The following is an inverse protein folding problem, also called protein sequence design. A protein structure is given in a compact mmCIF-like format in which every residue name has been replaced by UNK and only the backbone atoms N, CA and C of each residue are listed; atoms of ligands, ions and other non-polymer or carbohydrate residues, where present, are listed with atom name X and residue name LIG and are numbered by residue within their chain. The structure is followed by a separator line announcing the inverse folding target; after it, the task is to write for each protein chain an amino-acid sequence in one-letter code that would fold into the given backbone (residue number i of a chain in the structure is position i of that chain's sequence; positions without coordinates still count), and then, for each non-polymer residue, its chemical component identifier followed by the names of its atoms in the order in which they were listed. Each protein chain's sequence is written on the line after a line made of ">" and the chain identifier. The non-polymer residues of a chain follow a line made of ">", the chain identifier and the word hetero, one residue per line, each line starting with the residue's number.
data_IF_981176127292
#
_entry.id   IF_981176127292
#
_cell.length_a   1.000
_cell.length_b   1.000
_cell.length_c   1.000
_cell.angle_alpha   90.00
_cell.angle_beta   90.00
_cell.angle_gamma   90.00
#
_symmetry.space_group_name_H-M   'P 1'
#
loop_
_entity.id
_entity.type
_entity.pdbx_description
1 polymer ?
#
# COMPACT_ATOMS: atom_id res chain seq x y z
N UNK A 1 -20.96 -14.10 12.70
CA UNK A 1 -20.26 -14.06 11.25
C UNK A 1 -19.93 -12.11 11.02
N UNK A 2 -19.15 -12.01 10.49
CA UNK A 2 -18.78 -11.18 9.99
C UNK A 2 -19.20 -10.96 8.48
N UNK A 3 -20.05 -9.52 8.61
CA UNK A 3 -20.65 -9.14 7.09
C UNK A 3 -19.84 -8.78 6.41
N UNK A 4 -19.67 -8.63 5.41
CA UNK A 4 -19.35 -8.42 3.84
C UNK A 4 -19.25 -6.89 4.25
N UNK A 5 -19.91 -5.86 4.72
CA UNK A 5 -19.77 -4.36 4.99
C UNK A 5 -18.59 -4.38 6.27
N UNK A 6 -18.53 -5.40 6.98
CA UNK A 6 -17.82 -4.92 8.12
C UNK A 6 -16.22 -5.51 8.15
N UNK A 7 -16.28 -6.68 7.26
CA UNK A 7 -14.91 -7.11 6.65
C UNK A 7 -14.44 -5.78 5.77
N UNK A 8 -15.09 -5.18 4.51
CA UNK A 8 -14.87 -4.24 4.20
C UNK A 8 -14.28 -2.83 4.85
N UNK A 9 -15.01 -2.16 6.42
CA UNK A 9 -14.66 -1.39 7.43
C UNK A 9 -13.19 -1.67 8.01
N UNK A 10 -13.15 -3.10 8.29
CA UNK A 10 -11.98 -3.87 8.74
C UNK A 10 -11.16 -3.45 7.63
N UNK A 11 -10.70 -3.89 6.52
CA UNK A 11 -9.94 -3.95 5.38
C UNK A 11 -9.68 -1.94 5.08
N UNK A 12 -10.80 -1.14 5.51
CA UNK A 12 -9.97 0.15 5.14
C UNK A 12 -9.06 0.62 6.22
N UNK A 13 -9.94 0.42 7.49
CA UNK A 13 -8.64 0.74 8.56
C UNK A 13 -8.01 0.37 8.76
N UNK A 14 -7.80 -1.11 8.36
CA UNK A 14 -6.26 -1.51 8.24
C UNK A 14 -5.51 -1.03 7.05
N UNK A 15 -5.94 -0.76 6.27
CA UNK A 15 -5.47 -0.20 4.91
C UNK A 15 -4.59 1.04 5.26
N UNK A 16 -5.10 1.82 6.86
CA UNK A 16 -4.37 3.18 7.12
C UNK A 16 -3.40 2.84 7.67
N UNK A 17 -2.69 1.62 7.91
CA UNK A 17 -0.95 1.76 8.95
C UNK A 17 -0.48 1.34 7.54
N UNK A 18 -0.56 1.27 6.09
CA UNK A 18 0.71 1.83 5.34
C UNK A 18 0.88 3.30 4.87
N UNK A 19 -0.43 3.87 5.07
CA UNK A 19 -0.38 5.56 4.93
C UNK A 19 0.29 6.20 6.73
N UNK A 20 -0.43 5.63 7.30
CA UNK A 20 0.59 6.07 9.36
C UNK A 20 2.11 5.60 9.01
N UNK A 21 2.97 4.13 7.90
CA UNK A 21 3.78 4.50 7.82
C UNK A 21 5.07 5.45 6.91
N UNK A 22 3.91 6.04 5.83
CA UNK A 22 4.27 7.00 5.14
C UNK A 22 4.51 8.14 5.37
N UNK A 23 3.51 8.46 6.65
CA UNK A 23 3.60 9.46 7.66
C UNK A 23 4.86 9.69 8.57
N UNK A 24 4.91 8.54 9.34
CA UNK A 24 6.70 8.49 9.82
C UNK A 24 7.35 8.68 8.94
N UNK A 25 8.14 7.85 8.04
CA UNK A 25 8.87 8.65 6.92
C UNK A 25 9.04 9.81 6.36
N UNK A 26 7.84 10.19 6.40
CA UNK A 26 8.19 12.03 5.90
C UNK A 26 8.44 12.45 7.29
N UNK A 27 8.13 12.67 8.10
CA UNK A 27 8.51 13.06 9.43
C UNK A 27 10.01 12.98 10.07
N UNK A 28 9.95 11.72 9.41
CA UNK A 28 11.68 11.58 10.33
C UNK A 28 12.73 11.41 9.33
N UNK A 29 12.22 12.23 7.73
CA UNK A 29 13.61 12.94 6.78
C UNK A 29 13.73 14.14 7.41
N UNK A 30 15.10 14.28 7.02
CA UNK A 30 15.65 15.87 7.42
C UNK A 30 15.35 16.72 6.97
N UNK A 31 14.91 17.73 7.78
CA UNK A 31 14.44 18.75 7.30
C UNK A 31 15.22 19.63 6.29
N UNK A 32 16.75 19.33 6.15
CA UNK A 32 17.55 19.38 5.43
C UNK A 32 17.68 19.22 3.89
N UNK A 33 16.64 18.70 3.59
CA UNK A 33 16.40 17.53 2.61
C UNK A 33 15.36 18.70 1.89
N UNK A 34 15.22 18.72 0.85
CA UNK A 34 13.82 19.13 -0.29
C UNK A 34 12.66 18.38 -0.31
N UNK A 35 11.71 19.24 -0.26
CA UNK A 35 10.21 19.05 -0.05
C UNK A 35 10.11 17.77 -0.93
N UNK A 36 10.67 18.01 -2.21
CA UNK A 36 10.20 16.35 -3.55
C UNK A 36 10.90 15.49 -2.85
N UNK A 37 12.22 15.74 -2.57
CA UNK A 37 12.64 14.53 -2.13
C UNK A 37 11.91 13.48 -0.67
N UNK A 38 11.59 14.16 0.52
CA UNK A 38 11.02 13.98 1.70
C UNK A 38 9.67 13.58 1.13
N UNK A 39 9.08 14.01 0.38
CA UNK A 39 7.69 13.08 -0.04
C UNK A 39 8.05 11.85 -1.39
N UNK A 40 8.94 11.93 -2.05
CA UNK A 40 9.53 10.69 -2.80
C UNK A 40 10.08 9.17 -2.46
N UNK A 41 10.71 9.74 -0.60
CA UNK A 41 11.35 8.86 0.14
C UNK A 41 10.17 8.28 1.04
N UNK A 42 8.95 8.85 0.93
CA UNK A 42 7.78 8.66 1.66
C UNK A 42 6.39 8.30 0.82
N UNK A 43 6.83 8.39 -0.26
CA UNK A 43 5.32 7.25 -0.85
C UNK A 43 4.90 6.01 -1.03
N UNK A 44 5.86 5.66 -0.51
CA UNK A 44 5.69 4.10 -1.09
C UNK A 44 4.25 3.69 0.35
N UNK A 45 3.92 3.75 1.24
CA UNK A 45 3.04 3.31 2.12
C UNK A 45 1.46 4.19 1.77
N UNK A 46 1.23 5.23 1.12
CA UNK A 46 0.42 6.02 0.48
C UNK A 46 -0.16 5.46 -0.67
N UNK A 47 1.15 5.20 -1.50
CA UNK A 47 0.71 4.17 -3.06
C UNK A 47 0.19 2.42 -2.13
N UNK A 48 0.39 2.07 -1.32
CA UNK A 48 0.19 0.64 -0.47
C UNK A 48 -1.28 0.79 -0.05
N UNK A 49 -1.78 2.05 0.41
CA UNK A 49 -2.82 2.41 1.16
C UNK A 49 -3.82 2.47 -0.05
N UNK A 50 -3.81 3.74 -1.24
CA UNK A 50 -4.39 3.43 -2.26
C UNK A 50 -4.95 1.96 -3.29
N UNK A 51 -3.75 1.57 -3.31
CA UNK A 51 -3.96 0.10 -4.16
C UNK A 51 -4.85 -0.58 -3.59
N UNK A 52 -4.90 -1.06 -1.67
CA UNK A 52 -5.93 -1.71 -1.06
C UNK A 52 -7.04 -1.08 -1.04
N UNK A 53 -7.05 0.26 -1.30
CA UNK A 53 -8.73 1.15 -1.00
C UNK A 53 -9.49 0.96 -2.69
N UNK A 54 -8.79 0.77 -3.73
CA UNK A 54 -9.05 1.18 -4.78
C UNK A 54 -9.46 -0.49 -4.91
N UNK A 55 -8.99 -1.60 -4.67
CA UNK A 55 -8.80 -3.08 -4.63
C UNK A 55 -10.65 -3.36 -4.46
N UNK A 56 -10.38 -2.85 -2.61
CA UNK A 56 -12.05 -3.07 -2.10
C UNK A 56 -12.96 -2.24 -2.89
N UNK A 57 -13.06 -1.10 -3.52
CA UNK A 57 -13.78 0.17 -4.35
C UNK A 57 -14.22 -1.47 -5.71
N UNK A 58 -13.66 -1.60 -6.60
CA UNK A 58 -13.40 -2.64 -7.36
C UNK A 58 -14.50 -3.78 -6.82
N UNK A 59 -14.13 -4.64 -5.94
CA UNK A 59 -14.91 -5.55 -5.63
C UNK A 59 -16.24 -5.51 -4.76
N UNK A 60 -16.51 -3.98 -4.46
CA UNK A 60 -17.41 -3.49 -3.68
C UNK A 60 -18.47 -3.24 -4.41
N UNK A 61 -18.62 -2.25 -5.44
CA UNK A 61 -19.31 -1.31 -6.08
C UNK A 61 -18.68 -0.80 -7.92
N UNK A 62 -17.70 -1.84 -8.07
CA UNK A 62 -17.27 -1.67 -9.41
C UNK A 62 -17.83 -2.99 -10.01
N UNK A 63 -16.86 -3.28 -11.37
CA UNK A 63 -17.17 -4.68 -11.98
C UNK A 63 -16.09 -5.17 -12.00
N UNK A 64 -15.80 -6.43 -11.08
CA UNK A 64 -14.76 -7.15 -10.75
C UNK A 64 -14.55 -8.04 -12.48
N UNK A 65 -13.67 -8.22 -12.65
CA UNK A 65 -13.08 -9.18 -14.00
C UNK A 65 -11.96 -9.37 -13.82
N UNK A 66 -11.44 -10.51 -14.59
CA UNK A 66 -10.79 -11.16 -14.21
C UNK A 66 -9.28 -10.44 -15.01
N UNK A 67 -9.63 -9.69 -16.16
CA UNK A 67 -8.52 -8.96 -16.98
C UNK A 67 -7.76 -7.76 -16.02
N UNK A 68 -8.83 -7.60 -14.85
CA UNK A 68 -8.27 -6.44 -13.84
C UNK A 68 -6.82 -7.10 -13.11
N UNK A 69 -6.92 -8.51 -13.09
CA UNK A 69 -5.96 -8.86 -12.15
C UNK A 69 -4.70 -8.81 -12.66
N UNK A 70 -4.22 -8.79 -13.70
CA UNK A 70 -2.81 -8.43 -14.28
C UNK A 70 -2.47 -7.29 -14.41
N UNK A 71 -3.14 -6.12 -14.81
CA UNK A 71 -2.81 -4.38 -14.29
C UNK A 71 -2.84 -4.43 -12.86
N UNK A 72 -3.78 -4.77 -11.97
CA UNK A 72 -3.69 -5.06 -10.60
C UNK A 72 -2.21 -4.91 -9.98
N UNK A 73 -1.87 -6.31 -10.36
CA UNK A 73 -0.59 -7.17 -10.27
C UNK A 73 0.89 -6.15 -10.50
N UNK A 74 0.65 -5.66 -11.90
CA UNK A 74 1.28 -4.79 -12.63
C UNK A 74 1.98 -3.27 -11.57
N UNK A 75 0.68 -2.73 -11.24
CA UNK A 75 0.22 -1.82 -10.42
C UNK A 75 1.27 -2.38 -8.89
N UNK A 76 1.01 -3.45 -8.25
CA UNK A 76 1.95 -3.64 -7.36
C UNK A 76 3.37 -3.59 -6.95
N UNK A 77 4.11 -3.53 -8.44
CA UNK A 77 5.61 -3.38 -8.64
C UNK A 77 6.25 -1.73 -8.16
N UNK A 78 4.79 -0.61 -8.24
CA UNK A 78 4.98 0.68 -7.94
C UNK A 78 5.52 0.89 -6.55
N UNK A 79 5.14 0.35 -5.56
CA UNK A 79 5.46 0.24 -4.23
C UNK A 79 6.90 -0.42 -4.05
N UNK A 80 6.68 -1.49 -4.51
CA UNK A 80 8.00 -2.27 -4.22
C UNK A 80 8.82 -1.32 -4.40
N UNK A 81 9.24 -0.57 -5.55
CA UNK A 81 10.08 0.23 -6.45
C UNK A 81 9.99 1.38 -5.45
N UNK A 82 9.24 2.04 -4.79
CA UNK A 82 9.43 2.93 -3.75
C UNK A 82 10.04 2.48 -2.78
N UNK A 83 9.51 1.34 -2.15
CA UNK A 83 10.10 0.46 -0.84
C UNK A 83 11.90 1.00 -1.39
N UNK A 84 12.00 0.38 -2.15
CA UNK A 84 13.41 0.04 -3.00
C UNK A 84 14.12 1.71 -2.70
N UNK A 85 13.86 2.32 -3.61
CA UNK A 85 14.35 3.52 -3.67
C UNK A 85 14.57 4.32 -2.25
N UNK A 86 13.03 4.03 -1.41
CA UNK A 86 13.09 4.62 0.29
C UNK A 86 14.62 3.80 1.15
N UNK A 87 14.27 2.88 0.66
CA UNK A 87 16.19 2.03 1.87
C UNK A 87 17.34 2.39 1.01
N UNK A 88 17.10 3.57 -0.54
CA UNK A 88 18.51 3.68 -0.88
C UNK A 88 18.65 5.55 -0.30
N UNK A 89 18.13 5.80 -0.56
CA UNK A 89 17.39 7.43 -0.36
C UNK A 89 17.60 7.80 0.47
N UNK A 90 16.62 7.48 1.74
CA UNK A 90 16.36 7.82 3.15
C UNK A 90 17.70 8.24 4.04
N UNK A 91 18.01 9.21 4.07
CA UNK A 91 18.97 10.08 4.67
C UNK A 91 18.94 9.83 6.47
N UNK A 92 17.41 9.46 7.31
CA UNK A 92 17.26 9.72 8.44
C UNK A 92 17.40 8.05 9.36
N UNK A 93 16.51 8.31 10.40
CA UNK A 93 17.32 6.91 11.13
C UNK A 93 17.35 5.46 10.65
N UNK A 94 17.80 4.93 10.39
CA UNK A 94 18.09 3.48 9.75
C UNK A 94 16.64 2.44 10.37
N UNK A 95 16.57 3.00 11.55
CA UNK A 95 16.17 2.21 12.24
C UNK A 95 14.04 1.90 11.54
N UNK A 96 14.04 3.36 10.58
CA UNK A 96 12.59 3.57 10.34
C UNK A 96 12.49 2.31 9.35
N UNK A 97 13.55 1.78 8.43
CA UNK A 97 13.27 0.90 8.01
C UNK A 97 12.76 -0.49 8.01
N UNK A 98 12.61 -0.39 9.26
CA UNK A 98 12.18 -1.58 10.08
C UNK A 98 10.39 -1.68 9.42
N UNK A 99 10.08 -0.79 9.24
CA UNK A 99 8.21 -0.14 9.08
C UNK A 99 7.83 -0.84 7.78
N UNK A 100 8.97 -1.08 6.96
CA UNK A 100 8.96 -1.41 5.18
C UNK A 100 8.47 -2.85 5.69
N UNK A 101 9.02 -3.60 6.67
CA UNK A 101 8.47 -4.93 6.40
C UNK A 101 6.81 -5.21 6.63
N UNK A 102 6.26 -3.94 7.49
CA UNK A 102 4.56 -4.15 7.54
C UNK A 102 4.01 -3.75 5.94
N UNK A 103 4.87 -2.93 5.20
CA UNK A 103 4.60 -2.91 4.00
C UNK A 103 4.63 -3.39 3.10
N UNK A 104 5.47 -4.26 3.06
CA UNK A 104 6.20 -5.71 2.62
C UNK A 104 5.12 -6.91 2.99
N UNK A 105 4.30 -7.03 3.91
CA UNK A 105 3.60 -7.82 4.53
C UNK A 105 2.44 -7.11 3.87
N UNK A 106 1.63 -5.80 4.01
CA UNK A 106 0.51 -5.19 3.12
C UNK A 106 0.36 -6.00 1.89
N UNK A 107 1.57 -5.54 0.85
CA UNK A 107 1.93 -5.97 -0.56
C UNK A 107 1.33 -7.20 -0.61
N UNK A 108 1.34 -7.99 0.43
CA UNK A 108 1.27 -9.58 0.14
C UNK A 108 -0.18 -9.60 -0.02
N UNK A 109 -0.82 -9.42 1.27
CA UNK A 109 -2.24 -9.28 1.77
C UNK A 109 -2.95 -8.59 0.46
N UNK A 110 -2.50 -6.99 -0.33
CA UNK A 110 -2.90 -6.73 -1.25
C UNK A 110 -3.14 -7.69 -2.88
N UNK A 111 -1.92 -8.33 -2.78
CA UNK A 111 -1.51 -9.23 -4.10
C UNK A 111 -2.79 -10.37 -3.94
N UNK A 112 -3.05 -10.71 -2.84
CA UNK A 112 -3.94 -12.12 -2.73
C UNK A 112 -5.41 -11.82 -2.51
N UNK A 113 -5.64 -10.83 -1.86
CA UNK A 113 -6.67 -10.58 -1.34
C UNK A 113 -7.81 -9.05 -2.23
N UNK A 114 -6.42 -8.34 -2.55
CA UNK A 114 -6.81 -7.36 -3.58
C UNK A 114 -7.27 -7.80 -5.06
N UNK A 115 -6.33 -8.89 -5.17
CA UNK A 115 -6.31 -9.64 -6.35
C UNK A 115 -7.84 -10.04 -6.77
N UNK A 116 -8.38 -11.06 -5.44
CA UNK A 116 -9.35 -11.68 -5.57
C UNK A 116 -10.42 -10.83 -5.41
N UNK A 117 -10.42 -9.38 -4.72
CA UNK A 117 -11.46 -8.34 -4.82
C UNK A 117 -11.40 -7.99 -6.44
N UNK A 118 -10.54 -7.82 -7.07
CA UNK A 118 -10.56 -6.57 -8.30
C UNK A 118 -10.89 -7.71 -9.13
N UNK A 119 -10.55 -8.87 -9.02
CA UNK A 119 -11.01 -9.99 -10.09
C UNK A 119 -12.55 -10.94 -10.01
N UNK A 120 -12.91 -11.11 -8.87
CA UNK A 120 -14.05 -11.19 -8.11
C UNK A 120 -14.03 -13.40 -8.39
N UNK A 121 -12.72 -13.45 -8.60
CA UNK A 121 -12.48 -15.12 -8.14
C UNK A 121 -11.82 -15.14 -6.99
N UNK A 122 -12.45 -15.32 -5.73
CA UNK A 122 -12.30 -15.98 -5.23
C UNK A 122 -12.10 -17.66 -4.93
N UNK A 123 -10.82 -18.37 -4.70
CA UNK A 123 -10.31 -19.38 -4.11
C UNK A 123 -11.33 -20.17 -3.08
#
# INVERSE_FOLDING_TARGET
>A
MLTFKTAVMLWLVAASVPLVISLVYFRASPATESLAQRIAVSLHGATVSVLCIGAVLVGMIGSPRPELGEMFRLLLVVPVALIAYSLWRFQGKRAIHLFQGINLLWLAFAFFLGGMAVTGVWL
#
